data_IF_475464472471
#
_entry.id   IF_475464472471
#
_cell.length_a   1.000
_cell.length_b   1.000
_cell.length_c   1.000
_cell.angle_alpha   90.00
_cell.angle_beta   90.00
_cell.angle_gamma   90.00
#
_symmetry.space_group_name_H-M   'P 1'
#
loop_
_entity.id
_entity.type
_entity.pdbx_description
1 polymer ?
#
# COMPACT_ATOMS: atom_id res chain seq x y z
N UNK A 1 -6.48 4.10 -22.76
CA UNK A 1 -4.92 4.34 -21.77
C UNK A 1 -5.16 3.71 -20.74
N UNK A 2 -3.99 3.04 -20.20
CA UNK A 2 -3.83 2.43 -19.35
C UNK A 2 -3.36 2.98 -18.67
N UNK A 3 -4.25 3.60 -17.72
CA UNK A 3 -4.43 4.26 -16.67
C UNK A 3 -3.07 3.75 -15.72
N UNK A 4 -2.04 4.25 -15.39
CA UNK A 4 -0.72 3.73 -14.68
C UNK A 4 -1.04 5.29 -13.78
N UNK A 5 -1.09 5.21 -12.51
CA UNK A 5 -1.04 6.23 -11.27
C UNK A 5 0.73 5.91 -10.75
N UNK A 6 1.42 7.28 -11.02
CA UNK A 6 2.41 7.55 -10.87
C UNK A 6 2.62 8.86 -9.43
N UNK A 7 3.41 8.62 -8.10
CA UNK A 7 4.08 9.39 -7.61
C UNK A 7 4.98 9.09 -6.55
N UNK A 8 5.15 10.45 -6.16
CA UNK A 8 6.68 9.93 -5.33
C UNK A 8 6.82 10.56 -4.27
N UNK A 9 6.67 9.84 -3.08
CA UNK A 9 7.30 10.56 -1.46
C UNK A 9 8.36 10.47 -0.95
N UNK A 10 8.73 11.30 -0.80
CA UNK A 10 10.71 11.50 0.10
C UNK A 10 11.39 10.97 -1.23
N UNK A 11 12.45 9.82 -0.75
CA UNK A 11 13.16 9.42 -1.63
C UNK A 11 12.48 8.11 -2.21
N UNK A 12 11.55 8.40 -2.32
CA UNK A 12 10.99 6.64 -2.94
C UNK A 12 9.73 7.13 -4.26
N UNK A 13 9.70 6.25 -5.01
CA UNK A 13 8.77 6.79 -6.51
C UNK A 13 7.86 5.15 -5.94
N UNK A 14 6.33 5.81 -6.34
CA UNK A 14 5.76 4.70 -6.41
C UNK A 14 4.95 4.56 -7.73
N UNK A 15 4.29 3.51 -8.11
CA UNK A 15 3.58 3.14 -9.66
C UNK A 15 2.26 2.53 -8.80
N UNK A 16 1.01 2.91 -9.56
CA UNK A 16 0.21 1.25 -9.18
C UNK A 16 -0.49 1.57 -10.95
N UNK A 17 0.28 -0.01 -11.17
CA UNK A 17 -0.28 -0.12 -12.68
C UNK A 17 -1.65 -1.45 -12.83
N UNK A 18 -2.31 -0.81 -13.83
CA UNK A 18 -4.00 -1.47 -13.52
C UNK A 18 -3.19 -2.89 -14.63
N UNK A 19 -3.59 -4.28 -13.99
CA UNK A 19 -2.87 -5.47 -14.65
C UNK A 19 -5.10 -6.25 -14.35
N UNK A 20 -5.45 -5.95 -14.96
CA UNK A 20 -7.44 -6.30 -14.63
C UNK A 20 -7.24 -7.26 -15.91
N UNK A 21 -7.95 -8.49 -15.74
CA UNK A 21 -8.47 -9.31 -16.86
C UNK A 21 -9.93 -8.75 -16.88
N UNK A 22 -10.89 -9.26 -18.24
CA UNK A 22 -12.22 -8.85 -18.41
C UNK A 22 -12.94 -10.00 -16.87
N UNK A 23 -12.43 -10.27 -15.79
CA UNK A 23 -13.25 -10.96 -14.89
C UNK A 23 -13.27 -10.33 -13.61
N UNK A 24 -11.50 -9.87 -13.25
CA UNK A 24 -10.99 -9.68 -12.39
C UNK A 24 -10.23 -8.39 -11.89
N UNK A 25 -10.58 -7.48 -10.95
CA UNK A 25 -10.04 -6.02 -10.74
C UNK A 25 -8.79 -6.42 -10.38
N UNK A 26 -7.16 -6.35 -10.73
CA UNK A 26 -5.98 -6.63 -9.79
C UNK A 26 -5.25 -4.93 -10.36
N UNK A 27 -3.97 -4.77 -8.96
CA UNK A 27 -3.41 -3.67 -9.23
C UNK A 27 -2.41 -4.35 -9.36
N UNK A 28 -1.34 -4.04 -9.81
CA UNK A 28 0.56 -3.89 -9.26
C UNK A 28 1.04 -2.34 -8.74
N UNK A 29 0.87 -2.72 -7.43
CA UNK A 29 1.45 -1.94 -6.51
C UNK A 29 2.75 -1.86 -6.64
N UNK A 30 3.94 -0.86 -7.10
CA UNK A 30 5.07 -1.08 -7.02
C UNK A 30 5.90 0.07 -6.50
N UNK A 31 6.67 -0.41 -5.43
CA UNK A 31 7.82 0.84 -4.58
C UNK A 31 8.74 0.50 -5.18
N UNK A 32 9.92 1.73 -5.33
CA UNK A 32 10.69 1.75 -5.97
C UNK A 32 11.40 2.45 -5.00
N UNK A 33 13.03 2.38 -4.71
CA UNK A 33 14.19 3.47 -3.53
C UNK A 33 15.09 2.79 -4.20
N UNK A 34 16.10 3.65 -4.08
CA UNK A 34 17.76 4.03 -4.31
C UNK A 34 18.24 2.86 -4.35
N UNK A 35 17.74 1.55 -3.22
CA UNK A 35 18.12 0.17 -3.54
C UNK A 35 17.58 -1.07 -3.63
N UNK A 36 15.65 -0.77 -3.45
CA UNK A 36 15.07 -1.86 -3.41
C UNK A 36 14.01 -1.46 -4.19
N UNK A 37 13.20 -2.16 -4.69
CA UNK A 37 12.11 -2.41 -5.76
C UNK A 37 11.22 -3.27 -4.63
N UNK A 38 10.25 -3.05 -4.44
CA UNK A 38 9.29 -3.53 -3.89
C UNK A 38 7.95 -3.82 -4.70
N UNK A 39 6.98 -5.03 -4.74
CA UNK A 39 5.69 -5.07 -5.85
C UNK A 39 5.01 -5.96 -4.89
N UNK A 40 3.27 -5.90 -5.37
CA UNK A 40 2.83 -6.08 -4.33
C UNK A 40 1.50 -6.23 -5.48
N UNK A 41 0.50 -7.71 -5.49
CA UNK A 41 -0.20 -7.76 -6.12
C UNK A 41 -1.82 -7.64 -5.52
N UNK A 42 -2.58 -6.69 -5.41
CA UNK A 42 -3.74 -6.35 -4.65
C UNK A 42 -4.90 -6.18 -5.54
N UNK A 43 -5.85 -6.59 -5.17
CA UNK A 43 -7.59 -6.59 -6.31
C UNK A 43 -7.56 -5.43 -5.44
N UNK A 44 -9.20 -4.92 -6.27
CA UNK A 44 -9.54 -3.36 -6.30
C UNK A 44 -10.06 -3.07 -4.83
N UNK A 45 -10.21 -4.40 -4.26
CA UNK A 45 -11.37 -4.19 -2.60
C UNK A 45 -9.98 -3.58 -1.34
N UNK A 46 -8.79 -4.64 -1.82
CA UNK A 46 -8.28 -4.64 -0.92
C UNK A 46 -7.27 -3.11 -1.03
N UNK A 47 -7.14 -2.97 -1.91
CA UNK A 47 -6.47 -1.56 -2.56
C UNK A 47 -7.08 0.05 -2.08
N UNK A 48 -8.68 -0.06 -2.22
CA UNK A 48 -9.70 1.13 -1.76
C UNK A 48 -9.25 0.50 -0.03
N UNK A 49 -9.54 -0.30 0.58
CA UNK A 49 -8.88 -0.70 2.11
C UNK A 49 -7.89 0.24 1.83
N UNK A 50 -7.09 0.04 1.34
CA UNK A 50 -5.35 0.02 2.19
C UNK A 50 -5.40 1.65 1.70
N UNK A 51 -5.94 2.63 0.72
CA UNK A 51 -6.60 3.73 0.81
C UNK A 51 -6.98 4.29 1.83
N UNK A 52 -7.96 3.90 2.01
CA UNK A 52 -9.10 4.19 3.59
C UNK A 52 -7.76 4.29 4.52
N UNK A 53 -7.46 3.33 5.53
CA UNK A 53 -6.46 2.48 5.99
C UNK A 53 -5.33 4.08 6.55
N UNK A 54 -4.45 4.46 5.26
CA UNK A 54 -3.83 5.48 5.07
C UNK A 54 -4.22 7.11 5.37
N UNK A 55 -5.98 6.90 4.63
CA UNK A 55 -6.48 8.34 5.08
C UNK A 55 -6.54 8.47 6.41
N UNK A 56 -6.78 7.51 7.03
CA UNK A 56 -7.34 7.17 8.57
C UNK A 56 -5.65 7.80 9.55
N UNK A 57 -4.56 7.26 8.57
CA UNK A 57 -2.78 7.51 9.06
C UNK A 57 -2.44 8.88 9.29
N UNK A 58 -3.36 10.02 7.90
CA UNK A 58 -2.80 10.73 7.60
C UNK A 58 -2.98 11.50 8.78
N UNK A 59 -4.27 11.53 9.19
CA UNK A 59 -5.13 12.33 10.48
C UNK A 59 -4.23 12.05 11.64
N UNK A 60 -3.26 11.02 11.76
CA UNK A 60 -3.08 11.07 13.23
C UNK A 60 -1.60 11.91 13.66
N UNK A 61 -1.55 12.88 14.47
CA UNK A 61 -0.75 13.18 15.21
C UNK A 61 0.37 12.79 16.34
N UNK A 62 1.55 13.14 16.58
CA UNK A 62 2.04 12.44 17.67
C UNK A 62 2.97 11.21 17.41
N UNK A 63 3.31 10.36 18.70
CA UNK A 63 3.61 9.07 18.08
C UNK A 63 3.23 7.76 18.16
N UNK A 64 1.63 8.17 17.24
CA UNK A 64 0.64 7.38 16.78
C UNK A 64 1.13 6.04 15.94
N UNK A 65 0.75 4.69 17.26
CA UNK A 65 0.76 3.36 16.34
C UNK A 65 -0.84 2.87 15.98
N UNK A 66 -1.04 2.76 14.64
CA UNK A 66 -1.88 1.84 13.96
C UNK A 66 -1.62 0.67 13.57
N UNK A 67 -2.77 -0.29 14.01
CA UNK A 67 -3.04 -1.44 12.77
C UNK A 67 -3.55 -1.52 12.39
N UNK A 68 -4.13 -1.95 10.65
CA UNK A 68 -5.13 -2.68 10.16
C UNK A 68 -4.98 -3.97 9.43
N UNK A 69 -5.94 -4.63 9.64
CA UNK A 69 -5.60 -6.04 9.24
C UNK A 69 -6.93 -6.44 8.31
N UNK A 70 -6.63 -7.29 7.24
CA UNK A 70 -8.02 -7.73 6.55
C UNK A 70 -7.81 -9.25 5.86
N UNK A 71 -8.23 -10.33 6.25
CA UNK A 71 -8.35 -11.33 5.83
C UNK A 71 -8.90 -11.73 4.29
N UNK A 72 -8.20 -12.39 3.30
CA UNK A 72 -9.18 -12.68 2.07
C UNK A 72 -8.86 -13.96 2.16
N UNK A 73 -9.64 -15.25 2.18
CA UNK A 73 -9.55 -16.38 1.51
C UNK A 73 -8.17 -16.99 2.53
N UNK A 74 -7.17 -17.17 1.58
CA UNK A 74 -5.87 -17.87 2.13
C UNK A 74 -4.54 -16.25 2.77
N UNK A 75 -5.12 -15.22 2.26
CA UNK A 75 -4.22 -14.35 2.48
C UNK A 75 -4.23 -13.02 3.52
N UNK A 76 -3.41 -12.93 3.90
CA UNK A 76 -3.83 -11.21 5.14
C UNK A 76 -3.10 -10.29 4.71
N UNK A 77 -4.08 -9.13 4.34
CA UNK A 77 -3.63 -7.82 4.42
C UNK A 77 -3.77 -6.99 5.30
N UNK A 78 -2.10 -6.17 5.61
CA UNK A 78 -2.09 -5.54 7.06
C UNK A 78 -1.27 -4.28 6.45
N UNK A 79 -2.18 -3.59 6.95
CA UNK A 79 -1.15 -1.99 6.86
C UNK A 79 -1.01 -1.36 8.44
N UNK A 80 0.36 -0.83 8.49
CA UNK A 80 0.56 -0.63 9.89
C UNK A 80 1.37 0.81 9.68
N UNK A 81 1.06 1.54 10.62
CA UNK A 81 1.30 3.37 10.57
C UNK A 81 2.51 3.21 11.98
N UNK A 82 3.25 3.69 11.90
CA UNK A 82 4.57 3.14 13.28
C UNK A 82 5.69 4.16 12.53
N UNK A 83 6.19 4.81 13.90
CA UNK A 83 8.04 6.05 13.92
C UNK A 83 8.74 4.86 14.35
N UNK A 84 9.66 5.39 13.09
CA UNK A 84 11.19 5.20 14.09
C UNK A 84 11.93 6.16 13.71
N UNK A 85 13.32 6.51 13.85
CA UNK A 85 14.31 7.25 14.04
C UNK A 85 14.34 7.93 12.81
N UNK A 86 14.02 7.75 11.52
CA UNK A 86 13.77 8.72 10.15
C UNK A 86 12.09 9.39 10.32
N UNK A 87 11.46 9.05 11.11
CA UNK A 87 10.26 9.61 11.09
C UNK A 87 9.06 8.60 11.21
N UNK A 88 7.67 9.03 10.64
CA UNK A 88 6.54 8.15 10.10
C UNK A 88 7.01 7.73 9.42
N UNK A 89 6.46 6.28 8.97
CA UNK A 89 6.02 5.53 8.05
C UNK A 89 4.57 4.75 8.10
N UNK A 90 4.13 4.43 6.63
CA UNK A 90 3.45 3.52 6.77
C UNK A 90 3.48 2.50 5.76
N UNK A 91 3.34 1.27 6.53
CA UNK A 91 3.60 -0.28 5.91
C UNK A 91 2.70 -1.15 5.20
N UNK A 92 2.66 -1.78 4.31
CA UNK A 92 1.68 -2.67 3.58
C UNK A 92 2.59 -3.92 3.37
N UNK A 93 1.68 -4.89 3.67
CA UNK A 93 2.48 -6.09 3.30
C UNK A 93 0.96 -7.45 3.21
N UNK A 94 1.25 -8.10 2.45
CA UNK A 94 0.13 -9.47 1.88
C UNK A 94 1.27 -10.63 2.89
N UNK A 95 0.68 -11.25 3.37
CA UNK A 95 1.22 -12.61 4.12
C UNK A 95 0.40 -14.12 3.60
N UNK A 96 0.45 -14.94 3.78
CA UNK A 96 0.10 -15.99 3.59
C UNK A 96 -0.76 -16.66 4.71
#
# INVERSE_FOLDING_TARGET
MVGNIYFTAGEKSFEVVDISDDHSRWFLWIERSRRFTSRIKIDVNNLIWVCEAMKQASRGTGGLCRRWGRKVEAYIYRVVQNFNMYGRFVGSKRAW
#
